data_IF_163493899119
#
_entry.id   IF_163493899119
#
_cell.length_a   1.000
_cell.length_b   1.000
_cell.length_c   1.000
_cell.angle_alpha   90.00
_cell.angle_beta   90.00
_cell.angle_gamma   90.00
#
_symmetry.space_group_name_H-M   'P 1'
#
loop_
_entity.id
_entity.type
_entity.pdbx_description
1 polymer ?
#
# COMPACT_ATOMS: atom_id res chain seq x y z
N UNK A 1 -7.74 18.23 -45.80
CA UNK A 1 -8.76 18.00 -45.26
C UNK A 1 -8.91 19.40 -44.22
N UNK A 2 -9.43 19.92 -43.73
CA UNK A 2 -10.05 20.88 -42.95
C UNK A 2 -10.29 20.39 -41.67
N UNK A 3 -9.62 20.98 -40.34
CA UNK A 3 -9.87 20.20 -39.01
C UNK A 3 -11.17 20.08 -38.99
N UNK A 4 -11.92 19.13 -38.06
CA UNK A 4 -12.86 19.32 -37.41
C UNK A 4 -13.29 20.36 -36.42
N UNK A 5 -13.70 21.50 -36.12
CA UNK A 5 -14.48 22.97 -35.29
C UNK A 5 -15.79 22.54 -34.82
N UNK A 6 -15.96 22.16 -33.77
CA UNK A 6 -16.82 21.95 -32.74
C UNK A 6 -16.88 23.39 -32.00
N UNK A 7 -18.39 23.79 -32.06
CA UNK A 7 -18.76 24.99 -31.21
C UNK A 7 -19.70 25.03 -30.26
N UNK A 8 -19.32 25.00 -28.68
CA UNK A 8 -20.08 24.82 -27.45
C UNK A 8 -20.15 26.33 -26.63
N UNK A 9 -21.51 26.28 -26.28
CA UNK A 9 -22.42 27.20 -25.57
C UNK A 9 -22.13 26.85 -23.96
N UNK A 10 -21.15 27.13 -23.11
CA UNK A 10 -20.94 26.42 -21.67
C UNK A 10 -21.33 27.91 -20.78
N UNK A 11 -22.33 27.47 -19.59
CA UNK A 11 -22.71 28.09 -18.58
C UNK A 11 -21.04 28.23 -18.01
N UNK A 12 -21.14 28.99 -17.21
CA UNK A 12 -19.39 29.07 -16.37
C UNK A 12 -19.86 29.69 -14.82
N UNK A 13 -19.45 29.49 -13.72
CA UNK A 13 -19.89 29.30 -12.60
C UNK A 13 -20.02 30.99 -11.66
N UNK A 14 -18.95 31.71 -12.95
CA UNK A 14 -18.95 33.34 -12.46
C UNK A 14 -19.54 34.25 -12.94
N UNK A 15 -20.44 33.60 -14.20
CA UNK A 15 -20.76 34.42 -15.26
C UNK A 15 -22.49 34.92 -14.91
N UNK A 16 -22.86 35.97 -15.14
CA UNK A 16 -24.50 36.26 -15.10
C UNK A 16 -25.20 35.13 -16.14
N UNK A 17 -26.21 34.77 -15.41
CA UNK A 17 -27.21 33.26 -15.92
C UNK A 17 -27.61 33.91 -17.61
N UNK A 18 -27.53 34.92 -18.08
CA UNK A 18 -27.89 35.35 -19.29
C UNK A 18 -26.65 35.21 -20.20
N UNK A 19 -25.27 35.20 -19.63
CA UNK A 19 -24.25 35.18 -20.30
C UNK A 19 -23.56 33.00 -20.45
N UNK A 20 -23.14 33.04 -21.60
CA UNK A 20 -22.13 31.74 -21.69
C UNK A 20 -20.69 32.01 -21.89
N UNK A 21 -19.91 31.31 -22.16
CA UNK A 21 -18.24 30.96 -22.87
C UNK A 21 -18.82 30.24 -24.01
N UNK A 22 -18.42 30.75 -25.23
CA UNK A 22 -18.30 30.06 -26.25
C UNK A 22 -16.93 29.12 -26.45
N UNK A 23 -17.21 28.10 -26.28
CA UNK A 23 -15.57 26.98 -26.55
C UNK A 23 -15.73 26.74 -28.22
N UNK A 24 -14.75 27.12 -28.79
CA UNK A 24 -13.85 26.74 -29.83
C UNK A 24 -13.38 25.46 -29.57
N UNK A 25 -13.43 24.06 -30.25
CA UNK A 25 -12.34 23.15 -30.37
C UNK A 25 -12.39 22.61 -31.44
N UNK A 26 -10.76 22.77 -31.80
CA UNK A 26 -10.32 22.39 -32.74
C UNK A 26 -9.66 20.86 -33.31
N UNK A 27 -10.24 19.84 -33.82
CA UNK A 27 -9.39 18.81 -33.24
C UNK A 27 -8.42 18.73 -34.41
N UNK A 28 -6.87 17.76 -33.59
CA UNK A 28 -6.19 17.82 -34.47
C UNK A 28 -6.53 16.73 -35.64
N UNK A 29 -5.87 17.03 -37.04
CA UNK A 29 -5.39 16.25 -37.96
C UNK A 29 -4.21 15.15 -37.94
N UNK A 30 -3.73 14.45 -38.01
CA UNK A 30 -2.92 13.43 -38.32
C UNK A 30 -1.58 13.89 -38.87
N UNK A 31 -1.88 14.73 -40.10
CA UNK A 31 -1.31 15.87 -40.67
C UNK A 31 -0.45 17.55 -40.55
N UNK A 32 0.31 18.00 -40.72
CA UNK A 32 0.98 19.18 -40.66
C UNK A 32 -0.12 20.19 -41.29
N UNK A 33 -0.88 21.11 -40.34
CA UNK A 33 -1.76 21.89 -40.63
C UNK A 33 -1.11 23.01 -40.92
N UNK A 34 -1.07 23.83 -42.27
CA UNK A 34 -0.56 25.40 -42.15
C UNK A 34 -1.69 26.21 -42.59
N UNK A 35 -1.19 27.49 -42.18
CA UNK A 35 -2.43 28.68 -42.55
C UNK A 35 -2.31 28.76 -44.60
N UNK A 36 -3.55 28.45 -44.72
CA UNK A 36 -3.91 28.53 -46.49
C UNK A 36 -3.52 29.79 -46.99
N UNK A 37 -3.68 31.35 -46.29
CA UNK A 37 -3.46 32.30 -46.67
C UNK A 37 -3.16 33.33 -45.66
N UNK A 38 -2.68 34.84 -45.90
CA UNK A 38 -2.12 35.88 -44.67
C UNK A 38 -3.43 36.01 -44.00
N UNK A 39 -2.99 35.94 -42.80
CA UNK A 39 -3.83 36.64 -41.80
C UNK A 39 -3.31 37.41 -40.86
N UNK A 40 -3.23 38.52 -41.08
CA UNK A 40 -2.37 39.79 -40.28
C UNK A 40 -1.12 39.53 -40.42
N UNK A 41 -0.22 39.33 -39.37
CA UNK A 41 1.12 39.42 -39.69
C UNK A 41 1.71 38.07 -39.69
N UNK A 42 0.58 36.95 -40.15
CA UNK A 42 1.03 35.62 -40.44
C UNK A 42 1.28 35.41 -41.52
N UNK A 43 2.00 35.18 -42.24
CA UNK A 43 1.80 34.68 -43.68
C UNK A 43 1.38 32.91 -44.25
N UNK A 44 0.75 32.70 -45.78
CA UNK A 44 0.10 31.35 -46.00
C UNK A 44 1.84 30.68 -45.36
N UNK A 45 1.42 29.47 -45.20
CA UNK A 45 2.21 28.15 -45.05
C UNK A 45 2.77 28.28 -43.25
N UNK A 46 2.43 29.59 -43.04
CA UNK A 46 2.83 29.28 -41.37
C UNK A 46 2.35 28.24 -40.65
N UNK A 47 3.17 27.46 -39.70
CA UNK A 47 2.78 26.58 -38.89
C UNK A 47 2.68 26.86 -37.69
N UNK A 48 1.78 26.51 -36.15
CA UNK A 48 1.35 26.74 -34.89
C UNK A 48 2.01 25.25 -34.56
N UNK A 49 3.07 25.38 -33.37
CA UNK A 49 3.91 24.17 -32.51
C UNK A 49 3.23 24.52 -30.83
N UNK A 50 2.42 23.78 -29.85
CA UNK A 50 2.54 23.90 -28.66
C UNK A 50 3.49 24.11 -28.23
N UNK A 51 4.20 24.92 -27.50
CA UNK A 51 5.27 25.40 -26.21
C UNK A 51 4.29 25.31 -25.27
N UNK A 52 4.24 24.49 -24.51
CA UNK A 52 3.52 24.37 -22.79
C UNK A 52 2.27 24.59 -23.38
N UNK A 53 1.85 26.20 -22.85
CA UNK A 53 0.40 26.02 -22.66
C UNK A 53 -0.08 27.37 -24.06
N UNK A 54 0.91 27.64 -25.38
CA UNK A 54 1.21 28.68 -25.44
C UNK A 54 1.06 28.10 -27.21
N UNK A 55 0.81 28.39 -28.29
CA UNK A 55 1.20 28.15 -29.45
C UNK A 55 1.98 28.91 -30.22
N UNK A 56 3.00 28.43 -30.66
CA UNK A 56 4.16 29.50 -31.01
C UNK A 56 4.13 29.04 -32.70
N UNK A 57 4.01 29.91 -33.58
CA UNK A 57 4.51 30.11 -34.59
C UNK A 57 6.13 29.33 -35.71
N UNK A 58 6.27 28.50 -36.15
CA UNK A 58 7.52 27.93 -36.56
C UNK A 58 7.31 28.25 -38.03
N UNK A 59 8.63 28.19 -38.57
CA UNK A 59 8.98 27.81 -40.42
C UNK A 59 8.53 26.59 -40.15
N UNK A 60 8.39 26.22 -41.67
CA UNK A 60 8.33 25.14 -42.17
C UNK A 60 8.70 23.87 -42.05
N UNK A 61 10.09 23.91 -41.77
CA UNK A 61 10.80 22.94 -41.36
C UNK A 61 11.53 22.36 -40.23
N UNK A 62 10.76 22.76 -39.30
CA UNK A 62 11.16 22.18 -37.91
C UNK A 62 10.63 20.75 -37.30
N UNK A 63 11.20 19.60 -37.13
CA UNK A 63 11.01 18.60 -36.51
C UNK A 63 10.80 18.88 -35.30
N UNK A 64 9.58 17.50 -35.60
CA UNK A 64 8.72 16.85 -34.69
C UNK A 64 9.34 16.31 -33.03
N UNK A 65 9.58 16.92 -32.09
CA UNK A 65 9.78 15.82 -31.15
C UNK A 65 8.93 15.56 -29.95
N UNK A 66 8.94 14.55 -29.31
CA UNK A 66 7.77 14.12 -28.69
C UNK A 66 8.66 14.23 -27.31
N UNK A 67 7.83 15.27 -26.48
CA UNK A 67 8.44 15.75 -25.14
C UNK A 67 7.47 15.38 -23.84
N UNK A 68 6.21 15.05 -24.02
CA UNK A 68 5.35 15.15 -23.10
C UNK A 68 4.49 14.09 -23.03
N UNK A 69 4.16 13.08 -24.08
CA UNK A 69 3.51 11.63 -24.33
C UNK A 69 3.64 11.01 -23.14
N UNK A 70 4.22 11.07 -22.66
CA UNK A 70 4.39 9.83 -21.31
C UNK A 70 3.84 10.98 -19.87
N UNK A 71 3.45 11.79 -19.98
CA UNK A 71 2.57 12.81 -19.38
C UNK A 71 1.38 13.23 -19.52
N UNK A 72 1.31 13.09 -20.71
CA UNK A 72 -0.10 13.23 -21.35
C UNK A 72 -0.97 11.91 -21.38
N UNK A 73 -0.41 10.51 -21.72
CA UNK A 73 -0.91 9.24 -21.34
C UNK A 73 -0.59 8.75 -19.82
N UNK A 74 -0.46 9.96 -18.82
CA UNK A 74 -0.52 9.20 -17.35
C UNK A 74 -1.87 10.58 -17.12
N UNK A 75 -2.05 11.08 -17.33
CA UNK A 75 -3.53 12.36 -17.47
C UNK A 75 -4.90 11.59 -17.93
N UNK A 76 -4.60 11.37 -19.19
CA UNK A 76 -5.65 10.63 -19.58
C UNK A 76 -6.17 9.27 -19.56
N UNK A 77 -5.04 8.25 -18.40
CA UNK A 77 -5.43 7.04 -17.55
C UNK A 77 -6.18 7.72 -16.77
N UNK A 78 -6.31 8.34 -16.00
CA UNK A 78 -6.65 9.24 -14.34
C UNK A 78 -7.65 9.65 -15.02
N UNK A 79 -7.92 10.44 -16.13
CA UNK A 79 -9.33 10.65 -16.26
C UNK A 79 -9.97 9.60 -17.01
N UNK A 80 -9.68 8.70 -17.39
CA UNK A 80 -10.21 7.66 -17.67
C UNK A 80 -11.60 7.27 -16.38
N UNK A 81 -10.88 7.20 -15.00
CA UNK A 81 -11.61 6.69 -13.72
C UNK A 81 -12.93 7.78 -13.67
N UNK A 82 -13.77 6.67 -13.91
CA UNK A 82 -15.34 7.54 -13.95
C UNK A 82 -15.74 7.90 -12.73
N UNK A 83 -16.39 8.67 -11.93
CA UNK A 83 -16.75 8.89 -10.67
C UNK A 83 -17.64 8.30 -10.31
N UNK A 84 -18.61 7.42 -11.06
CA UNK A 84 -19.72 6.59 -10.92
C UNK A 84 -18.92 4.74 -10.69
N UNK A 85 -17.84 4.27 -11.53
CA UNK A 85 -17.10 3.63 -11.34
C UNK A 85 -16.26 3.34 -9.55
N UNK A 86 -15.45 4.64 -9.10
CA UNK A 86 -15.33 5.02 -7.81
C UNK A 86 -16.51 4.72 -7.17
N UNK A 87 -17.69 5.79 -7.00
CA UNK A 87 -18.42 5.07 -5.89
C UNK A 87 -19.07 3.47 -5.42
N UNK A 88 -19.72 3.05 -6.86
CA UNK A 88 -19.70 1.82 -7.20
C UNK A 88 -18.42 0.97 -6.15
N UNK A 89 -17.80 1.29 -6.47
CA UNK A 89 -16.40 0.16 -5.60
C UNK A 89 -16.35 0.38 -4.22
N UNK A 90 -16.37 2.06 -3.58
CA UNK A 90 -16.33 2.24 -2.47
C UNK A 90 -18.09 1.26 -2.10
N UNK A 91 -18.80 1.76 -2.36
CA UNK A 91 -20.31 0.71 -1.85
C UNK A 91 -20.47 -0.67 -1.93
N UNK A 92 -19.45 -0.94 -2.81
CA UNK A 92 -19.16 -3.15 -3.03
C UNK A 92 -18.24 -2.63 -1.85
N UNK A 93 -16.80 -2.19 -1.50
CA UNK A 93 -16.06 -2.44 -0.55
C UNK A 93 -16.82 -2.69 0.77
N UNK A 94 -17.64 -1.84 1.06
CA UNK A 94 -18.05 -1.21 2.09
C UNK A 94 -19.71 -2.53 2.65
N UNK A 95 -20.32 -2.32 1.86
CA UNK A 95 -21.53 -3.16 1.57
C UNK A 95 -21.53 -4.75 1.24
N UNK A 96 -20.81 -5.09 0.24
CA UNK A 96 -20.87 -6.14 -0.36
C UNK A 96 -19.63 -7.24 0.23
N UNK A 97 -18.23 -6.54 0.32
CA UNK A 97 -17.20 -7.78 0.85
C UNK A 97 -16.88 -7.42 1.73
N UNK A 98 -17.24 -6.30 2.42
CA UNK A 98 -16.54 -6.72 4.19
C UNK A 98 -17.67 -6.03 5.03
N UNK A 99 -19.08 -6.30 4.79
CA UNK A 99 -20.32 -5.48 5.48
C UNK A 99 -20.07 -6.23 6.94
N UNK A 100 -19.68 -7.14 7.10
CA UNK A 100 -19.38 -7.81 8.63
C UNK A 100 -18.18 -7.47 9.84
N UNK A 101 -17.59 -6.42 8.67
CA UNK A 101 -16.12 -5.55 9.59
C UNK A 101 -16.68 -4.16 9.60
N UNK A 102 -15.24 -3.19 10.71
CA UNK A 102 -15.28 -2.02 10.76
C UNK A 102 -14.76 -1.56 9.29
N UNK A 103 -15.27 -0.77 8.56
CA UNK A 103 -15.21 -0.33 7.28
C UNK A 103 -15.32 1.60 7.25
N UNK A 104 -14.65 2.22 6.66
CA UNK A 104 -14.05 3.64 6.58
C UNK A 104 -13.35 4.02 5.34
N UNK A 105 -13.45 5.07 5.00
CA UNK A 105 -12.92 5.81 3.92
C UNK A 105 -12.38 7.15 3.93
N UNK A 106 -11.41 7.60 3.05
CA UNK A 106 -10.95 8.84 3.08
C UNK A 106 -10.48 9.21 1.58
N UNK A 107 -10.56 10.29 1.21
CA UNK A 107 -10.30 10.96 -0.03
C UNK A 107 -9.42 11.96 -0.01
N UNK A 108 -7.87 11.90 -0.70
CA UNK A 108 -6.88 12.70 -0.85
C UNK A 108 -7.11 12.79 -1.70
N UNK A 109 -6.58 14.72 -2.04
CA UNK A 109 -5.94 15.00 -3.31
C UNK A 109 -7.26 15.13 -4.30
N UNK A 110 -8.74 14.98 -3.77
CA UNK A 110 -10.01 14.86 -5.21
C UNK A 110 -9.65 13.73 -5.75
N UNK A 111 -8.40 12.79 -6.07
CA UNK A 111 -8.38 12.21 -7.06
C UNK A 111 -8.14 10.58 -6.22
N UNK A 112 -7.89 10.51 -5.35
CA UNK A 112 -7.61 9.33 -4.67
C UNK A 112 -9.10 8.60 -3.41
N UNK A 113 -9.61 7.76 -3.51
CA UNK A 113 -10.41 7.25 -2.88
C UNK A 113 -9.76 6.16 -1.76
N UNK A 114 -9.21 5.74 -0.90
CA UNK A 114 -8.60 4.90 0.25
C UNK A 114 -10.08 4.19 0.62
N UNK A 115 -9.74 3.00 0.56
CA UNK A 115 -11.07 2.84 1.71
C UNK A 115 -10.03 0.82 2.58
N UNK A 116 -11.13 1.28 3.79
CA UNK A 116 -10.14 0.39 4.57
C UNK A 116 -11.33 -0.77 5.60
N UNK A 117 -10.79 -1.47 5.58
CA UNK A 117 -11.60 -2.60 6.40
C UNK A 117 -11.49 -3.46 7.23
N UNK A 118 -11.98 -3.86 9.01
CA UNK A 118 -10.89 -4.74 9.86
C UNK A 118 -11.92 -5.10 10.97
N UNK A 119 -10.93 -5.78 12.07
CA UNK A 119 -11.85 -5.53 13.18
C UNK A 119 -10.81 -4.65 14.07
N UNK A 120 -11.90 -3.96 13.99
CA UNK A 120 -11.22 -3.06 15.55
C UNK A 120 -11.40 -3.26 16.73
N UNK A 121 -10.35 -3.25 17.13
CA UNK A 121 -9.83 -3.47 18.75
C UNK A 121 -9.29 -2.00 19.27
N UNK A 122 -10.05 -2.03 20.72
CA UNK A 122 -9.12 -0.15 20.79
C UNK A 122 -9.02 -0.85 22.16
N UNK A 123 -7.86 -0.23 22.56
CA UNK A 123 -6.81 -0.83 23.83
C UNK A 123 -5.78 0.96 24.43
N UNK A 124 -6.95 0.93 25.52
CA UNK A 124 -6.36 2.52 26.01
C UNK A 124 -7.06 3.33 25.30
N UNK A 125 -6.06 3.89 24.76
CA UNK A 125 -6.35 5.05 23.86
C UNK A 125 -5.82 4.70 22.49
N UNK A 126 -5.41 3.65 22.37
CA UNK A 126 -4.87 3.50 20.94
C UNK A 126 -5.82 2.39 20.37
N UNK A 127 -6.20 2.94 18.84
CA UNK A 127 -7.55 1.85 18.58
C UNK A 127 -6.08 0.88 17.30
N UNK A 128 -6.35 -0.20 17.33
CA UNK A 128 -5.48 -1.56 16.56
C UNK A 128 -6.58 -1.62 16.06
N UNK A 129 -6.83 -2.65 14.22
CA UNK A 129 -7.21 -3.10 13.43
C UNK A 129 -6.42 -4.79 13.32
N UNK A 130 -6.91 -5.52 13.17
CA UNK A 130 -6.66 -7.02 12.73
C UNK A 130 -7.52 -7.36 11.34
N UNK A 131 -7.23 -8.84 10.59
CA UNK A 131 -7.39 -8.85 9.52
C UNK A 131 -7.91 -7.36 8.63
N UNK A 132 -6.62 -6.93 8.14
CA UNK A 132 -7.05 -5.58 7.41
C UNK A 132 -7.16 -6.12 5.77
N UNK A 133 -7.79 -5.69 5.45
CA UNK A 133 -7.62 -5.10 3.81
C UNK A 133 -8.31 -3.56 3.44
N UNK A 134 -6.82 -2.94 2.84
CA UNK A 134 -6.95 -1.63 2.30
C UNK A 134 -7.09 -1.72 0.87
N UNK A 135 -7.92 -0.77 0.38
CA UNK A 135 -8.04 -0.77 -1.07
C UNK A 135 -7.97 0.17 -1.46
N UNK A 136 -7.24 1.29 -2.68
CA UNK A 136 -7.07 2.84 -3.47
C UNK A 136 -7.69 2.49 -4.62
N UNK A 137 -9.49 2.97 -4.23
CA UNK A 137 -10.07 2.23 -5.67
C UNK A 137 -9.70 2.84 -6.62
N UNK A 138 -9.32 4.01 -7.30
CA UNK A 138 -9.35 4.30 -8.35
C UNK A 138 -7.74 4.01 -8.90
N UNK A 139 -7.00 3.08 -8.28
CA UNK A 139 -5.57 2.93 -8.59
C UNK A 139 -5.94 1.26 -8.62
N UNK A 140 -6.77 0.52 -8.16
CA UNK A 140 -6.70 -1.00 -7.96
C UNK A 140 -5.64 -1.93 -7.11
N UNK A 141 -4.86 -0.80 -6.53
CA UNK A 141 -4.00 -1.17 -5.16
C UNK A 141 -4.75 -1.90 -4.23
N UNK A 142 -4.37 -3.39 -3.57
CA UNK A 142 -5.10 -3.58 -2.44
C UNK A 142 -3.56 -3.90 -1.71
N UNK A 143 -3.90 -3.57 -0.29
CA UNK A 143 -2.86 -4.31 0.37
C UNK A 143 -3.75 -5.06 1.94
N UNK A 144 -3.36 -6.13 2.52
CA UNK A 144 -3.88 -6.93 2.52
C UNK A 144 -2.84 -7.54 4.35
N UNK A 145 -3.61 -7.12 5.74
CA UNK A 145 -3.11 -7.84 7.20
C UNK A 145 -3.91 -9.03 7.33
N UNK A 146 -3.62 -10.17 7.87
CA UNK A 146 -3.75 -11.39 8.24
C UNK A 146 -4.71 -11.06 9.50
N UNK A 147 -5.35 -11.81 10.34
CA UNK A 147 -6.18 -11.67 11.51
C UNK A 147 -5.00 -11.72 13.00
N UNK A 148 -3.98 -12.50 12.19
CA UNK A 148 -2.75 -12.60 13.07
C UNK A 148 -1.74 -11.16 13.66
N UNK A 149 -1.92 -10.74 12.45
CA UNK A 149 -1.38 -9.08 12.52
C UNK A 149 -2.30 -7.32 13.17
N UNK A 150 -1.43 -7.12 13.95
CA UNK A 150 -2.16 -5.83 14.55
C UNK A 150 -1.56 -4.79 13.93
N UNK A 151 -2.49 -3.95 12.85
CA UNK A 151 -1.90 -2.56 12.83
C UNK A 151 -3.06 -1.47 13.25
N UNK A 152 -2.13 -0.40 13.17
CA UNK A 152 -2.59 0.90 13.34
C UNK A 152 -2.58 1.55 12.24
N UNK A 153 -3.49 2.50 12.17
CA UNK A 153 -4.19 3.32 10.98
C UNK A 153 -3.74 5.11 11.16
N UNK A 154 -3.41 5.71 10.45
CA UNK A 154 -2.59 6.78 10.90
C UNK A 154 -2.82 7.49 9.68
N UNK A 155 -3.54 8.91 9.34
CA UNK A 155 -3.59 9.37 8.14
C UNK A 155 -3.82 11.41 8.76
N UNK A 156 -2.92 11.92 7.52
CA UNK A 156 -2.71 13.02 7.53
C UNK A 156 -3.53 13.69 5.94
N UNK A 157 -3.70 15.20 5.62
CA UNK A 157 -4.20 15.52 4.81
C UNK A 157 -3.52 14.65 3.35
N UNK A 158 -2.69 14.71 3.53
CA UNK A 158 -1.21 14.01 2.05
C UNK A 158 -1.03 12.64 2.44
N UNK A 159 -0.91 11.68 3.79
CA UNK A 159 -0.55 10.23 3.63
C UNK A 159 -1.78 10.00 4.85
N UNK A 160 -1.48 8.28 3.99
CA UNK A 160 -2.13 7.32 4.84
C UNK A 160 -1.15 6.56 5.10
N UNK A 161 -1.12 6.65 6.62
CA UNK A 161 0.01 5.26 7.34
C UNK A 161 -0.64 4.47 7.88
N UNK A 162 0.43 3.29 7.93
CA UNK A 162 -0.15 1.88 8.54
C UNK A 162 1.04 1.38 8.97
N UNK A 163 0.62 1.15 10.57
CA UNK A 163 2.18 0.72 11.48
C UNK A 163 1.87 -0.56 11.80
N UNK A 164 2.69 -1.70 11.67
CA UNK A 164 2.43 -3.23 11.95
C UNK A 164 2.84 -3.20 12.76
N UNK A 165 2.46 -4.06 14.01
CA UNK A 165 3.27 -4.61 15.21
C UNK A 165 3.44 -6.09 15.58
N UNK A 166 4.31 -6.42 16.20
CA UNK A 166 4.35 -7.71 16.65
C UNK A 166 4.36 -7.78 18.10
N UNK A 167 3.38 -8.96 18.47
CA UNK A 167 3.08 -9.48 19.86
C UNK A 167 4.55 -10.55 20.11
N UNK A 168 5.63 -9.35 21.02
CA UNK A 168 6.53 -10.28 21.48
C UNK A 168 6.91 -10.00 22.84
N UNK A 169 6.99 -11.56 23.49
CA UNK A 169 6.73 -11.53 25.07
C UNK A 169 7.63 -13.23 26.07
N UNK A 170 7.87 -12.92 26.90
CA UNK A 170 8.68 -14.23 27.71
C UNK A 170 7.82 -14.25 28.37
N UNK A 171 7.26 -15.89 28.94
CA UNK A 171 7.20 -15.87 30.35
C UNK A 171 5.47 -15.28 30.61
N UNK A 172 4.73 -15.53 29.58
CA UNK A 172 3.35 -14.57 29.84
C UNK A 172 3.47 -12.80 29.90
N UNK A 173 4.15 -12.41 29.69
CA UNK A 173 4.85 -11.09 29.72
C UNK A 173 4.89 -10.36 27.76
N UNK A 174 4.10 -10.11 27.09
CA UNK A 174 3.56 -9.69 26.45
C UNK A 174 3.47 -8.09 25.67
N UNK A 175 4.30 -7.60 24.97
CA UNK A 175 4.30 -6.28 24.53
C UNK A 175 3.73 -6.22 22.86
N UNK A 176 3.96 -4.70 22.57
CA UNK A 176 3.20 -5.18 21.20
C UNK A 176 4.70 -4.01 20.23
N UNK A 177 5.48 -4.66 19.63
CA UNK A 177 6.61 -3.61 19.23
C UNK A 177 6.30 -3.43 17.71
N UNK A 178 6.46 -2.15 17.17
CA UNK A 178 6.28 -1.48 15.97
C UNK A 178 7.04 -2.71 14.90
N UNK A 179 6.97 -3.31 13.83
CA UNK A 179 7.25 -3.60 12.67
C UNK A 179 8.22 -2.84 11.62
N UNK A 180 7.26 -2.67 11.03
CA UNK A 180 7.09 -2.00 9.65
C UNK A 180 5.98 -0.76 9.42
N UNK A 181 6.33 0.15 9.22
CA UNK A 181 5.49 1.44 8.48
C UNK A 181 5.57 1.28 6.89
N UNK A 182 4.06 1.20 6.56
CA UNK A 182 3.62 1.22 5.08
C UNK A 182 3.13 2.61 4.84
N UNK A 183 3.77 3.77 4.15
CA UNK A 183 3.05 5.11 4.20
C UNK A 183 2.79 4.88 2.40
N UNK A 184 1.89 5.54 2.36
CA UNK A 184 0.96 6.21 1.16
C UNK A 184 1.09 7.59 1.01
N UNK A 185 2.26 8.39 0.21
CA UNK A 185 2.05 9.95 -0.07
C UNK A 185 1.59 10.51 -1.50
N UNK A 186 0.50 11.04 -0.93
CA UNK A 186 -0.41 11.47 -2.57
C UNK A 186 0.09 13.01 -2.48
N UNK A 187 0.32 13.30 -4.05
CA UNK A 187 0.68 14.72 -4.50
C UNK A 187 -0.08 15.17 -5.64
N UNK A 188 -0.32 16.95 -5.47
CA UNK A 188 -1.32 17.20 -6.09
C UNK A 188 -1.12 16.93 -7.74
N UNK A 189 0.05 16.54 -8.21
CA UNK A 189 0.18 16.14 -9.60
C UNK A 189 -0.55 15.32 -9.86
N UNK A 190 -1.55 13.92 -9.34
CA UNK A 190 -2.08 13.21 -9.30
C UNK A 190 -1.56 12.20 -9.09
N UNK A 191 -0.02 11.94 -8.52
CA UNK A 191 0.76 10.78 -8.53
C UNK A 191 0.89 10.64 -7.02
N UNK A 192 1.23 9.23 -6.42
CA UNK A 192 1.27 8.66 -5.46
C UNK A 192 2.56 7.62 -5.47
N UNK A 193 2.92 7.83 -3.87
CA UNK A 193 3.93 6.84 -4.08
C UNK A 193 3.95 6.14 -2.79
N UNK A 194 4.04 4.47 -2.66
CA UNK A 194 4.31 3.83 -1.70
C UNK A 194 5.63 3.70 -1.26
N UNK A 195 5.77 3.88 0.27
CA UNK A 195 6.97 3.22 0.63
C UNK A 195 7.22 2.60 2.29
N UNK A 196 7.80 1.78 2.64
CA UNK A 196 8.04 0.91 3.10
C UNK A 196 9.17 0.65 3.94
N UNK A 197 8.68 1.22 5.58
CA UNK A 197 9.95 1.45 6.35
C UNK A 197 10.25 0.32 7.14
N UNK A 198 11.21 -0.84 7.37
CA UNK A 198 11.45 -1.30 8.97
C UNK A 198 11.90 -0.18 10.18
N UNK A 199 10.90 -0.75 11.12
CA UNK A 199 11.13 0.60 12.39
C UNK A 199 11.10 -0.18 13.39
N UNK A 200 11.11 -1.98 13.20
CA UNK A 200 11.69 -2.71 14.64
C UNK A 200 12.96 -2.70 15.14
N UNK A 201 12.57 -2.22 16.06
CA UNK A 201 13.87 -2.52 17.73
C UNK A 201 13.72 -3.67 18.00
N UNK A 202 14.25 -4.41 17.91
CA UNK A 202 14.30 -5.94 18.59
C UNK A 202 14.32 -5.79 20.12
N UNK A 203 13.51 -6.59 20.82
CA UNK A 203 13.31 -6.23 22.70
C UNK A 203 14.70 -6.77 23.02
N UNK A 204 14.96 -5.94 24.18
CA UNK A 204 16.55 -6.74 24.66
C UNK A 204 15.86 -7.43 25.91
N UNK A 205 16.38 -8.68 26.40
CA UNK A 205 16.06 -9.78 27.25
C UNK A 205 17.12 -9.66 28.08
N UNK A 206 17.45 -10.28 29.69
CA UNK A 206 17.94 -10.31 30.62
C UNK A 206 18.34 -11.94 29.96
N UNK A 207 19.73 -11.49 29.59
CA UNK A 207 20.77 -12.86 28.83
C UNK A 207 20.86 -14.18 29.84
N UNK A 208 20.60 -13.99 31.53
CA UNK A 208 20.68 -15.32 32.09
C UNK A 208 19.48 -15.94 31.88
N UNK A 209 18.37 -15.19 32.02
CA UNK A 209 16.82 -15.56 31.65
C UNK A 209 16.92 -16.11 30.49
N UNK A 210 17.28 -15.87 29.03
CA UNK A 210 17.18 -16.25 27.81
C UNK A 210 17.98 -17.46 27.23
N UNK A 211 19.30 -17.87 28.38
CA UNK A 211 19.87 -19.02 28.32
C UNK A 211 19.18 -20.14 29.07
N UNK A 212 18.85 -19.97 30.15
CA UNK A 212 17.74 -20.86 30.83
C UNK A 212 16.72 -21.38 29.75
N UNK A 213 15.78 -20.27 29.54
CA UNK A 213 14.92 -20.36 28.25
C UNK A 213 15.31 -21.51 27.03
N UNK A 214 16.01 -20.64 26.20
CA UNK A 214 16.77 -21.68 25.52
C UNK A 214 17.22 -22.86 25.64
N UNK A 215 17.77 -23.44 26.63
CA UNK A 215 17.81 -24.58 27.18
C UNK A 215 16.91 -25.38 27.35
N UNK A 216 16.04 -24.72 27.85
CA UNK A 216 14.82 -25.53 28.05
C UNK A 216 13.94 -26.16 26.94
N UNK A 217 14.08 -24.69 26.15
CA UNK A 217 13.36 -25.27 24.36
C UNK A 217 14.20 -26.26 23.63
N UNK A 218 15.56 -25.91 24.43
CA UNK A 218 16.34 -26.99 22.98
C UNK A 218 16.17 -28.57 23.77
N UNK A 219 15.95 -28.76 25.17
CA UNK A 219 15.36 -30.15 26.06
C UNK A 219 14.26 -30.38 24.98
N UNK A 220 12.66 -29.72 25.00
CA UNK A 220 11.48 -29.75 24.24
C UNK A 220 11.87 -29.90 22.86
N UNK A 221 13.01 -29.31 22.40
CA UNK A 221 13.48 -29.63 20.65
C UNK A 221 13.39 -30.82 20.39
N UNK A 222 14.44 -31.76 21.18
CA UNK A 222 15.04 -33.26 21.26
C UNK A 222 14.66 -33.84 21.26
N UNK A 223 13.19 -33.52 22.49
CA UNK A 223 12.34 -34.83 22.79
C UNK A 223 11.17 -34.81 21.72
N UNK A 224 11.06 -33.69 21.00
CA UNK A 224 10.16 -33.33 19.35
C UNK A 224 10.67 -34.50 18.55
N UNK A 225 12.30 -33.99 18.22
CA UNK A 225 12.95 -34.66 17.21
C UNK A 225 12.95 -36.10 17.21
N UNK A 226 13.21 -36.59 18.43
CA UNK A 226 12.68 -38.06 18.64
C UNK A 226 11.69 -39.06 18.59
N UNK A 227 10.93 -37.84 18.49
CA UNK A 227 9.21 -38.35 18.68
C UNK A 227 8.80 -39.20 20.23
N UNK A 228 10.01 -38.72 21.06
CA UNK A 228 9.03 -38.60 22.60
C UNK A 228 8.08 -38.16 22.54
N UNK A 229 6.99 -38.57 23.73
CA UNK A 229 5.66 -38.30 24.16
C UNK A 229 6.33 -36.89 25.42
N UNK A 230 5.65 -36.13 25.03
CA UNK A 230 5.40 -34.71 25.74
C UNK A 230 4.76 -34.40 26.97
N UNK A 231 4.92 -34.15 27.90
CA UNK A 231 3.80 -34.35 28.63
C UNK A 231 2.97 -32.80 28.74
N UNK A 232 2.12 -32.04 29.56
CA UNK A 232 1.26 -30.95 29.21
C UNK A 232 1.88 -29.84 29.16
N UNK A 233 2.73 -29.59 29.78
CA UNK A 233 3.59 -28.31 30.17
C UNK A 233 4.66 -27.97 29.18
N UNK A 234 4.72 -29.38 28.58
CA UNK A 234 5.86 -29.35 27.05
C UNK A 234 5.18 -29.09 26.24
N UNK A 235 3.85 -29.50 26.19
CA UNK A 235 2.95 -29.00 25.52
C UNK A 235 2.65 -28.10 24.91
N UNK A 236 2.24 -27.32 26.09
CA UNK A 236 2.49 -25.63 26.15
C UNK A 236 3.81 -24.75 25.82
N UNK A 237 4.84 -25.07 26.67
CA UNK A 237 5.91 -24.65 25.31
C UNK A 237 6.38 -24.93 24.65
N UNK A 238 5.84 -25.87 23.79
CA UNK A 238 6.27 -26.16 22.72
C UNK A 238 5.12 -25.11 21.63
N UNK A 239 4.18 -24.78 22.11
CA UNK A 239 3.34 -23.66 21.62
C UNK A 239 4.24 -22.45 21.27
N UNK A 240 5.07 -22.02 22.44
CA UNK A 240 6.10 -20.62 22.46
C UNK A 240 6.98 -20.95 22.24
N UNK A 241 7.54 -21.96 21.66
CA UNK A 241 8.66 -22.15 21.04
C UNK A 241 9.31 -21.30 19.98
N UNK A 242 8.66 -21.17 18.91
CA UNK A 242 8.73 -20.75 17.97
C UNK A 242 9.00 -18.79 18.03
N UNK A 243 8.47 -18.33 18.87
CA UNK A 243 8.37 -17.03 19.45
C UNK A 243 9.71 -16.75 20.27
N UNK A 244 9.62 -17.97 21.16
CA UNK A 244 11.12 -17.97 22.27
C UNK A 244 12.57 -17.64 21.31
N UNK A 245 12.39 -18.77 20.28
CA UNK A 245 13.78 -18.75 19.53
C UNK A 245 13.75 -17.64 18.57
N UNK A 246 12.28 -17.06 18.59
CA UNK A 246 12.68 -15.21 17.54
C UNK A 246 13.58 -14.70 18.40
N UNK A 247 13.06 -14.52 19.54
CA UNK A 247 13.63 -13.27 20.64
C UNK A 247 14.79 -13.87 20.81
N UNK A 248 15.63 -15.06 21.06
CA UNK A 248 16.79 -15.63 21.21
C UNK A 248 17.77 -15.07 20.15
N UNK A 249 17.35 -15.46 18.64
CA UNK A 249 17.83 -15.32 17.57
C UNK A 249 17.99 -13.43 17.84
N UNK A 250 17.06 -12.67 18.39
CA UNK A 250 16.89 -11.24 18.22
C UNK A 250 18.16 -10.68 19.42
N UNK A 251 18.45 -11.82 20.05
CA UNK A 251 19.52 -11.22 21.07
C UNK A 251 20.55 -11.60 21.28
N UNK A 252 21.01 -12.71 19.94
CA UNK A 252 22.66 -12.83 19.56
C UNK A 252 22.78 -14.93 20.03
N UNK A 253 21.56 -15.14 20.13
CA UNK A 253 21.57 -17.00 19.95
C UNK A 253 21.24 -17.06 18.65
N UNK A 254 22.62 -17.44 17.81
CA UNK A 254 22.41 -17.57 16.76
C UNK A 254 22.16 -18.51 15.94
N UNK A 255 22.49 -20.08 16.97
CA UNK A 255 21.72 -21.09 16.87
C UNK A 255 20.60 -21.31 16.77
N UNK A 256 19.75 -20.17 17.75
CA UNK A 256 18.29 -20.64 17.58
C UNK A 256 17.22 -20.53 16.77
N UNK A 257 17.92 -19.99 15.24
CA UNK A 257 17.67 -20.02 13.85
C UNK A 257 17.78 -21.42 13.38
N UNK A 258 18.40 -22.20 13.33
CA UNK A 258 18.92 -23.55 13.00
C UNK A 258 18.33 -24.75 13.32
N UNK A 259 17.71 -24.30 15.11
CA UNK A 259 17.08 -24.91 15.59
C UNK A 259 15.27 -24.78 15.53
N UNK A 260 14.80 -23.68 15.07
CA UNK A 260 13.54 -23.26 14.90
C UNK A 260 13.36 -23.88 13.41
N UNK A 261 14.26 -23.47 12.45
CA UNK A 261 14.43 -24.48 10.86
C UNK A 261 14.04 -26.31 11.34
N UNK A 262 14.63 -26.67 11.78
CA UNK A 262 14.52 -27.91 11.95
C UNK A 262 13.26 -28.92 12.38
N UNK A 263 12.53 -27.82 13.53
CA UNK A 263 11.41 -28.31 13.98
C UNK A 263 10.15 -28.48 12.65
N UNK A 264 10.52 -28.10 11.44
CA UNK A 264 9.52 -27.80 10.09
C UNK A 264 8.80 -29.05 9.58
N UNK A 265 9.51 -30.61 9.79
CA UNK A 265 9.02 -31.45 9.33
C UNK A 265 8.14 -31.99 10.26
N UNK A 266 8.38 -31.86 11.61
CA UNK A 266 7.97 -32.38 12.69
C UNK A 266 6.40 -31.56 12.78
N UNK A 267 6.31 -30.49 12.72
CA UNK A 267 5.20 -29.54 12.90
C UNK A 267 4.03 -30.27 12.60
N UNK A 268 3.73 -30.59 11.42
CA UNK A 268 2.76 -31.54 10.52
C UNK A 268 1.90 -32.52 11.24
N UNK A 269 3.06 -33.34 12.44
CA UNK A 269 2.79 -34.30 13.80
C UNK A 269 1.33 -33.82 14.32
N UNK A 270 1.82 -32.18 14.98
CA UNK A 270 0.92 -31.57 15.88
C UNK A 270 -0.53 -30.72 15.10
N UNK A 271 -0.93 -29.67 16.24
CA UNK A 271 -1.76 -28.74 15.96
C UNK A 271 -1.65 -27.58 15.05
N UNK A 272 -1.93 -27.82 13.95
CA UNK A 272 -2.55 -26.26 13.23
C UNK A 272 -2.44 -25.45 13.74
N UNK A 273 -2.34 -25.17 15.07
CA UNK A 273 -2.10 -24.11 16.08
C UNK A 273 -0.39 -23.63 15.74
N UNK A 274 0.12 -24.27 16.19
CA UNK A 274 1.36 -24.41 15.99
C UNK A 274 2.50 -24.33 15.17
N UNK A 275 2.15 -25.01 13.49
CA UNK A 275 2.46 -24.66 12.61
C UNK A 275 1.87 -23.11 11.89
N UNK A 276 0.52 -22.65 12.50
CA UNK A 276 0.62 -21.11 12.41
C UNK A 276 1.84 -20.07 13.16
N UNK A 277 1.68 -20.06 14.35
CA UNK A 277 2.84 -19.96 15.38
C UNK A 277 3.80 -19.57 14.70
N UNK A 278 4.79 -20.78 14.07
CA UNK A 278 6.04 -21.29 13.29
C UNK A 278 6.15 -19.98 12.08
N UNK A 279 4.99 -20.34 11.28
CA UNK A 279 5.21 -19.58 10.21
C UNK A 279 5.36 -18.11 10.22
N UNK A 280 4.32 -17.09 11.04
CA UNK A 280 4.35 -15.93 11.50
C UNK A 280 5.72 -15.71 12.02
N UNK A 281 6.42 -16.45 13.09
CA UNK A 281 7.98 -16.20 13.46
C UNK A 281 9.07 -15.95 12.42
N UNK A 282 8.52 -16.99 11.50
CA UNK A 282 9.78 -17.22 10.14
C UNK A 282 9.01 -15.69 9.28
N UNK A 283 7.98 -15.40 9.31
CA UNK A 283 7.33 -14.03 8.36
C UNK A 283 8.44 -12.66 9.04
N UNK A 284 8.20 -12.70 10.10
CA UNK A 284 9.31 -11.48 11.03
C UNK A 284 10.74 -11.90 11.04
N UNK A 285 11.21 -12.81 10.96
CA UNK A 285 12.67 -13.41 10.74
C UNK A 285 12.90 -12.58 9.26
N UNK A 286 12.20 -12.91 8.03
CA UNK A 286 12.34 -12.82 6.86
C UNK A 286 11.94 -11.16 6.70
N UNK A 287 11.51 -10.64 7.34
CA UNK A 287 11.30 -9.04 7.58
C UNK A 287 12.47 -8.28 7.98
N UNK A 288 12.67 -9.16 9.18
CA UNK A 288 14.40 -8.42 9.63
C UNK A 288 15.56 -8.17 8.42
N UNK A 289 15.46 -9.85 8.10
CA UNK A 289 16.72 -10.25 7.20
C UNK A 289 16.90 -9.76 6.21
N UNK A 290 15.94 -9.20 5.01
CA UNK A 290 15.66 -9.03 3.69
C UNK A 290 15.69 -6.99 3.58
N UNK A 291 15.58 -6.59 4.92
CA UNK A 291 15.36 -4.78 4.97
C UNK A 291 16.78 -4.87 5.58
#
# INVERSE_FOLDING_TARGET
TPPYVSYENIPFPHLPQDKVVGLVTIKPLEKLTSLKKNIWKYWGGTVFFRDGSISMPKSFTSEMFDVNSSVVATIEKHSHNSIEHTLDGVIDFINVRHADLFTDYRVFKEQFVVCWAGVKKVIKDNVYYSRVDIELINEQVRLFYSALDEVSITMTTDEFSILEYVLLGIQNTYKYYPLEQLTINFKENGSYNIERNLVFEPPKFDHKLLHHIYNNNTIILNKVLIDKTLNKGELEDLYNLPATYLICYLNGFESALEKLESLHPHLRKYDSKLYNAYKENLRILRKVKYN
#
